data_IF_421172717206
#
_entry.id   IF_421172717206
#
_cell.length_a   1.000
_cell.length_b   1.000
_cell.length_c   1.000
_cell.angle_alpha   90.00
_cell.angle_beta   90.00
_cell.angle_gamma   90.00
#
_symmetry.space_group_name_H-M   'P 1'
#
loop_
_entity.id
_entity.type
_entity.pdbx_description
1 polymer ?
#
# COMPACT_ATOMS: atom_id res chain seq x y z
N UNK A 1 12.14 -0.32 7.07
CA UNK A 1 13.43 -1.45 8.52
C UNK A 1 13.65 -0.07 9.41
N UNK A 2 13.67 -0.91 10.51
CA UNK A 2 13.41 -0.06 11.75
C UNK A 2 15.15 0.23 12.48
N UNK A 3 15.09 1.49 11.96
CA UNK A 3 16.63 1.87 12.18
C UNK A 3 17.13 2.20 13.84
N UNK A 4 18.55 1.94 14.15
CA UNK A 4 19.28 1.78 15.29
C UNK A 4 18.39 2.57 16.80
N UNK A 5 18.35 3.85 15.67
CA UNK A 5 17.65 4.90 16.30
C UNK A 5 15.79 5.19 16.45
N UNK A 6 15.67 4.18 16.36
CA UNK A 6 14.06 4.47 16.31
C UNK A 6 13.54 3.28 17.84
N UNK A 7 12.44 3.62 18.97
CA UNK A 7 11.86 5.21 18.42
C UNK A 7 12.69 6.69 19.20
N UNK A 8 11.86 7.50 18.94
CA UNK A 8 12.42 8.66 19.75
C UNK A 8 11.88 8.31 21.13
N UNK A 9 12.58 9.44 22.39
CA UNK A 9 12.34 8.99 23.72
C UNK A 9 11.00 9.79 24.42
N UNK A 10 10.15 10.27 23.12
CA UNK A 10 8.98 10.69 23.12
C UNK A 10 7.94 9.70 22.96
N UNK A 11 8.01 8.53 22.02
CA UNK A 11 7.53 7.57 21.77
C UNK A 11 6.81 7.04 22.86
N UNK A 12 5.87 6.67 22.64
CA UNK A 12 5.02 5.37 24.33
C UNK A 12 4.89 4.14 24.26
N UNK A 13 5.95 3.05 23.42
CA UNK A 13 6.09 2.26 22.92
C UNK A 13 7.74 1.73 22.87
N UNK A 14 8.25 0.60 23.15
CA UNK A 14 9.58 0.22 22.92
C UNK A 14 9.06 -0.36 21.33
N UNK A 15 10.82 -0.40 21.17
CA UNK A 15 10.99 -0.99 19.37
C UNK A 15 10.40 -1.91 19.38
N UNK A 16 10.32 -2.70 20.30
CA UNK A 16 9.86 -4.44 20.43
C UNK A 16 8.44 -4.32 20.21
N UNK A 17 7.46 -3.92 21.15
CA UNK A 17 6.44 -3.34 21.18
C UNK A 17 5.83 -2.93 19.95
N UNK A 18 6.12 -1.63 18.87
CA UNK A 18 6.18 -1.16 17.94
C UNK A 18 6.22 -2.32 16.65
N UNK A 19 6.93 -3.29 16.79
CA UNK A 19 7.59 -4.24 16.16
C UNK A 19 6.19 -5.39 16.10
N UNK A 20 5.80 -5.32 17.57
CA UNK A 20 4.49 -6.45 17.24
C UNK A 20 3.31 -5.61 16.95
N UNK A 21 3.12 -4.39 17.51
CA UNK A 21 2.26 -3.90 16.53
C UNK A 21 1.78 -3.70 15.13
N UNK A 22 2.81 -3.87 14.65
CA UNK A 22 3.05 -3.77 12.91
C UNK A 22 2.88 -4.94 12.49
N UNK A 23 3.23 -6.02 12.92
CA UNK A 23 2.85 -7.48 12.72
C UNK A 23 1.49 -7.71 13.08
N UNK A 24 0.79 -7.49 13.88
CA UNK A 24 -0.44 -7.86 13.88
C UNK A 24 -1.79 -7.04 13.39
N UNK A 25 -1.08 -5.17 13.00
CA UNK A 25 -1.74 -5.01 11.97
C UNK A 25 -2.07 -4.73 10.90
N UNK A 26 -2.42 -5.69 10.12
CA UNK A 26 -2.52 -5.64 8.70
C UNK A 26 -2.47 -4.53 8.04
N UNK A 27 -1.36 -3.79 7.42
CA UNK A 27 -1.38 -2.74 6.19
C UNK A 27 -1.98 -3.13 5.22
N UNK A 28 -3.20 -2.79 5.08
CA UNK A 28 -3.79 -3.26 2.98
C UNK A 28 -3.16 -1.85 2.18
N UNK A 29 -2.05 -3.08 1.74
CA UNK A 29 -1.44 -2.40 0.58
C UNK A 29 -2.31 -2.45 -0.99
N UNK A 30 -1.56 -2.01 -1.67
CA UNK A 30 -2.20 -1.79 -3.05
C UNK A 30 -2.63 -3.08 -3.29
N UNK A 31 -3.71 -3.85 -4.04
CA UNK A 31 -3.75 -5.09 -5.00
C UNK A 31 -4.45 -5.21 -6.07
N UNK A 32 -3.10 -5.68 -6.84
CA UNK A 32 -3.48 -5.87 -8.24
C UNK A 32 -4.93 -6.82 -8.91
N UNK A 33 -5.29 -7.11 -10.29
CA UNK A 33 -6.33 -7.04 -10.29
C UNK A 33 -6.56 -8.13 -12.10
N UNK A 34 -6.01 -9.11 -12.31
CA UNK A 34 -5.82 -9.33 -13.64
C UNK A 34 -7.56 -9.24 -14.41
N UNK A 35 -8.13 -8.98 -15.19
CA UNK A 35 -9.44 -8.97 -16.08
C UNK A 35 -9.45 -10.02 -17.38
N UNK A 36 -8.11 -10.22 -17.43
CA UNK A 36 -7.86 -11.03 -19.44
C UNK A 36 -7.05 -10.32 -19.56
N UNK A 37 -6.77 -10.68 -21.18
CA UNK A 37 -6.03 -10.07 -22.53
C UNK A 37 -5.06 -9.18 -21.98
N UNK A 38 -4.02 -9.47 -20.57
CA UNK A 38 -3.41 -8.53 -20.63
C UNK A 38 -3.46 -7.08 -19.92
N UNK A 39 -5.42 -7.03 -19.77
CA UNK A 39 -5.82 -5.73 -19.02
C UNK A 39 -5.76 -6.16 -17.44
N UNK A 40 -4.92 -5.05 -16.64
CA UNK A 40 -5.32 -4.94 -15.35
C UNK A 40 -5.04 -3.97 -14.65
N UNK A 41 -6.16 -3.94 -13.68
CA UNK A 41 -6.45 -3.05 -12.52
C UNK A 41 -5.75 -2.94 -11.28
N UNK A 42 -5.73 -1.98 -10.76
CA UNK A 42 -5.05 -1.65 -9.57
C UNK A 42 -6.27 -0.90 -8.28
N UNK A 43 -5.86 -1.79 -6.99
CA UNK A 43 -7.07 -0.98 -6.46
C UNK A 43 -6.55 -0.77 -4.89
N UNK A 44 -6.98 0.08 -4.58
CA UNK A 44 -7.08 0.73 -3.11
C UNK A 44 -7.23 0.51 -1.97
N UNK A 45 -7.07 -0.03 -0.74
CA UNK A 45 -8.14 -0.06 0.22
C UNK A 45 -8.17 1.06 1.06
N UNK A 46 -9.55 1.13 1.16
CA UNK A 46 -10.75 2.53 1.68
C UNK A 46 -10.92 2.06 3.09
N UNK A 47 -9.65 2.66 3.89
CA UNK A 47 -10.28 2.61 5.60
C UNK A 47 -11.69 2.79 6.03
N UNK A 48 -12.40 3.62 5.15
CA UNK A 48 -13.92 4.28 5.72
C UNK A 48 -14.77 3.33 5.47
N UNK A 49 -14.56 2.24 4.27
CA UNK A 49 -15.54 1.52 3.62
C UNK A 49 -15.68 0.45 3.67
N UNK A 50 -13.68 -0.42 4.28
CA UNK A 50 -13.28 -1.37 4.57
C UNK A 50 -13.40 -2.39 3.55
N UNK A 51 -13.06 -1.69 2.56
CA UNK A 51 -12.96 -2.26 1.05
C UNK A 51 -11.83 -1.85 -0.04
N UNK A 52 -11.58 -3.01 -1.16
CA UNK A 52 -10.71 -2.38 -1.91
C UNK A 52 -11.31 -1.64 -3.07
N UNK A 53 -11.01 -0.78 -3.78
CA UNK A 53 -11.72 0.11 -4.58
C UNK A 53 -11.01 0.51 -5.65
N UNK A 54 -11.41 0.31 -6.96
CA UNK A 54 -10.61 -0.21 -7.87
C UNK A 54 -10.33 1.46 -8.27
N UNK A 55 -9.21 1.46 -8.65
CA UNK A 55 -8.66 2.96 -9.11
C UNK A 55 -7.93 3.35 -10.74
N UNK A 56 -8.03 4.46 -11.09
CA UNK A 56 -7.90 5.25 -12.35
C UNK A 56 -6.76 5.34 -12.39
N UNK A 57 -6.24 5.12 -13.65
CA UNK A 57 -4.35 5.17 -14.66
C UNK A 57 -4.73 6.77 -14.68
N UNK A 58 -3.61 7.34 -14.98
CA UNK A 58 -3.03 8.78 -15.25
C UNK A 58 -3.62 9.23 -16.52
N UNK A 59 -3.98 8.37 -17.36
CA UNK A 59 -4.61 8.37 -18.99
C UNK A 59 -6.05 8.78 -18.44
N UNK A 60 -7.01 8.45 -17.35
CA UNK A 60 -8.16 7.96 -16.98
C UNK A 60 -8.98 6.38 -17.50
N UNK A 61 -8.46 5.54 -18.00
CA UNK A 61 -8.44 4.25 -17.66
C UNK A 61 -8.56 3.72 -16.69
N UNK A 62 -9.37 2.71 -16.09
CA UNK A 62 -9.16 1.36 -14.91
C UNK A 62 -8.63 0.54 -15.44
N UNK A 63 -8.20 0.36 -16.82
CA UNK A 63 -6.89 -0.99 -17.01
C UNK A 63 -5.52 -0.44 -17.55
N UNK A 64 -5.27 -1.32 -17.15
CA UNK A 64 -3.69 -0.97 -18.07
C UNK A 64 -2.55 -1.97 -17.96
N UNK A 65 -1.25 -1.42 -18.31
CA UNK A 65 0.03 -2.41 -18.30
C UNK A 65 0.25 -2.94 -16.54
N UNK A 66 0.63 -3.93 -16.29
CA UNK A 66 0.86 -4.71 -14.93
C UNK A 66 2.62 -3.70 -14.27
N UNK A 67 2.87 -3.12 -14.65
CA UNK A 67 4.04 -2.19 -14.70
C UNK A 67 3.57 -1.03 -14.08
N UNK A 68 2.79 -0.41 -14.91
CA UNK A 68 2.00 1.35 -14.45
C UNK A 68 1.48 0.66 -13.74
N UNK A 69 0.84 -0.18 -13.15
CA UNK A 69 0.03 0.03 -11.41
C UNK A 69 0.85 -0.07 -10.54
N UNK A 70 1.95 -1.06 -10.83
CA UNK A 70 2.89 -1.31 -9.87
C UNK A 70 3.55 -0.08 -9.79
N UNK A 71 4.01 0.68 -10.77
CA UNK A 71 4.96 2.17 -10.57
C UNK A 71 3.63 2.99 -9.97
N UNK A 72 2.47 3.30 -10.17
CA UNK A 72 1.89 3.73 -8.98
C UNK A 72 1.89 3.72 -7.95
N UNK A 73 0.95 2.48 -7.51
CA UNK A 73 0.92 1.90 -6.59
C UNK A 73 2.27 2.33 -5.38
N UNK A 74 3.68 1.73 -5.91
CA UNK A 74 4.87 2.47 -5.56
C UNK A 74 4.73 3.57 -5.06
N UNK A 75 4.72 4.49 -5.82
CA UNK A 75 4.84 5.47 -5.53
C UNK A 75 3.73 6.05 -4.66
N UNK A 76 2.46 5.47 -3.92
CA UNK A 76 1.83 6.26 -3.30
C UNK A 76 2.35 5.27 -2.02
N UNK A 77 3.35 4.29 -1.75
CA UNK A 77 3.92 3.92 -0.77
C UNK A 77 5.53 3.89 -0.33
N UNK A 78 6.24 4.23 -0.94
CA UNK A 78 7.80 4.52 -1.25
C UNK A 78 8.35 5.83 -1.82
N UNK A 79 7.60 6.53 -1.84
CA UNK A 79 7.97 8.11 -2.09
C UNK A 79 8.27 8.53 -1.01
N UNK A 80 9.43 8.79 -0.17
CA UNK A 80 9.67 9.38 0.61
C UNK A 80 10.33 10.57 0.17
#
# INVERSE_FOLDING_TARGET
>A
VLTDGWPPADWPETREEYAERLRNTPTHLCRLRYFGADEWGFAFFTYSNEKYELSIYDDGQFTGEPERAFMISANAYLNE
#
